data_IF_809427334284
#
_entry.id   IF_809427334284
#
_cell.length_a   1.000
_cell.length_b   1.000
_cell.length_c   1.000
_cell.angle_alpha   90.00
_cell.angle_beta   90.00
_cell.angle_gamma   90.00
#
_symmetry.space_group_name_H-M   'P 1'
#
loop_
_entity.id
_entity.type
_entity.pdbx_description
1 polymer ?
#
# COMPACT_ATOMS: atom_id res chain seq x y z
N UNK A 1 18.18 2.30 12.08
CA UNK A 1 16.65 2.36 12.71
C UNK A 1 16.57 1.44 13.07
N UNK A 2 16.36 0.61 14.45
CA UNK A 2 15.76 -0.62 14.79
C UNK A 2 13.89 -0.87 14.95
N UNK A 3 13.58 -1.66 14.23
CA UNK A 3 11.85 -1.89 14.50
C UNK A 3 11.71 -3.39 14.89
N UNK A 4 10.97 -3.74 15.20
CA UNK A 4 10.35 -4.87 14.97
C UNK A 4 8.92 -4.82 13.49
N UNK A 5 8.97 -5.95 13.17
CA UNK A 5 7.89 -6.24 11.86
C UNK A 5 7.76 -7.84 11.57
N UNK A 6 6.35 -7.75 11.66
CA UNK A 6 5.90 -9.45 11.80
C UNK A 6 6.87 -9.89 13.10
N UNK A 7 6.27 -9.46 14.38
CA UNK A 7 7.33 -10.28 15.76
C UNK A 7 8.37 -10.01 15.31
N UNK A 8 9.46 -9.89 14.25
CA UNK A 8 11.07 -9.88 14.04
C UNK A 8 11.63 -8.87 14.17
N UNK A 9 12.94 -8.44 14.85
CA UNK A 9 13.71 -7.54 14.64
C UNK A 9 14.67 -7.16 13.85
N UNK A 10 14.63 -6.26 12.90
CA UNK A 10 15.12 -5.55 11.79
C UNK A 10 16.19 -4.33 12.23
N UNK A 11 17.46 -4.27 11.90
CA UNK A 11 18.53 -2.82 11.28
C UNK A 11 18.24 -2.31 10.30
N UNK A 12 17.26 -1.40 10.07
CA UNK A 12 16.79 -0.60 8.58
C UNK A 12 17.79 0.64 8.56
N UNK A 13 18.11 0.98 7.32
CA UNK A 13 18.17 2.10 6.75
C UNK A 13 17.17 3.12 5.72
N UNK A 14 17.57 4.31 5.53
CA UNK A 14 17.05 4.13 4.56
C UNK A 14 17.83 4.07 2.79
N UNK A 15 18.81 3.89 3.21
CA UNK A 15 19.49 3.78 2.22
C UNK A 15 19.16 2.37 1.53
N UNK A 16 19.55 1.15 2.56
CA UNK A 16 18.90 0.33 2.27
C UNK A 16 17.91 -0.50 1.49
N UNK A 17 16.58 0.57 2.14
CA UNK A 17 15.31 0.30 1.40
C UNK A 17 15.52 0.67 0.07
N UNK A 18 16.18 2.10 -0.17
CA UNK A 18 16.23 2.33 -1.14
C UNK A 18 16.85 1.75 -2.45
N UNK A 19 17.98 1.36 -1.76
CA UNK A 19 18.76 0.07 -2.81
C UNK A 19 17.87 -1.16 -3.26
N UNK A 20 17.08 -2.20 -1.67
CA UNK A 20 16.45 -3.38 -2.01
C UNK A 20 15.01 -3.01 -2.83
N UNK A 21 14.71 -1.46 -3.09
CA UNK A 21 13.59 -1.30 -3.97
C UNK A 21 13.92 -1.04 -5.33
N UNK A 22 15.65 -0.59 -5.77
CA UNK A 22 15.96 -0.65 -7.15
C UNK A 22 15.72 -1.65 -8.19
N UNK A 23 15.13 -1.08 -9.41
CA UNK A 23 14.70 -2.27 -10.43
C UNK A 23 13.27 -2.95 -9.72
N UNK A 24 12.60 -2.94 -8.89
CA UNK A 24 11.55 -3.05 -8.23
C UNK A 24 10.08 -2.77 -9.47
N UNK A 25 9.68 -3.19 -9.73
CA UNK A 25 8.02 -2.64 -10.79
C UNK A 25 7.19 -2.31 -9.70
N UNK A 26 6.79 -1.07 -9.44
CA UNK A 26 5.57 -0.52 -8.62
C UNK A 26 4.68 -1.50 -8.73
N UNK A 27 3.91 -1.66 -8.12
CA UNK A 27 2.44 -2.95 -7.97
C UNK A 27 1.20 -1.42 -8.05
N UNK A 28 -0.20 -1.76 -8.74
CA UNK A 28 -0.76 -0.50 -8.58
C UNK A 28 -1.21 -0.17 -7.15
N UNK A 29 -1.33 0.97 -7.03
CA UNK A 29 -1.67 1.59 -5.56
C UNK A 29 -3.11 1.84 -5.44
N UNK A 30 -3.57 0.27 -4.05
CA UNK A 30 -5.08 -0.18 -3.81
C UNK A 30 -5.19 0.95 -2.76
N UNK A 31 -4.07 1.19 -1.94
CA UNK A 31 -3.92 1.30 -0.15
C UNK A 31 -3.39 2.46 -0.16
N UNK A 32 -2.53 2.21 1.19
CA UNK A 32 -1.40 2.96 1.36
C UNK A 32 -0.08 3.09 0.89
N UNK A 33 0.31 4.57 0.36
CA UNK A 33 1.81 4.06 -0.50
C UNK A 33 2.69 4.66 0.12
N UNK A 34 4.05 4.45 -0.57
CA UNK A 34 5.39 5.25 -0.06
C UNK A 34 6.17 5.53 -1.70
N UNK A 35 6.72 7.05 -1.16
CA UNK A 35 7.33 7.32 -2.39
C UNK A 35 8.75 6.86 -2.26
N UNK A 36 9.37 6.11 -2.74
CA UNK A 36 10.98 5.97 -2.90
C UNK A 36 11.65 6.19 -4.02
N UNK A 37 12.28 7.23 -3.95
CA UNK A 37 12.98 7.86 -5.44
C UNK A 37 11.86 8.73 -6.00
N UNK A 38 11.54 8.04 -7.21
CA UNK A 38 10.79 8.41 -7.86
C UNK A 38 9.32 7.57 -8.24
N UNK A 39 9.41 6.81 -7.51
CA UNK A 39 8.26 5.59 -7.66
C UNK A 39 7.36 5.53 -6.38
N UNK A 40 5.94 5.35 -6.81
CA UNK A 40 4.93 5.19 -5.66
C UNK A 40 4.96 3.47 -5.42
N UNK A 41 4.85 3.10 -4.06
CA UNK A 41 4.59 1.67 -4.16
C UNK A 41 3.91 1.17 -3.10
N UNK A 42 3.25 0.69 -2.73
CA UNK A 42 2.25 -0.10 -1.74
C UNK A 42 3.00 -0.35 -0.85
N UNK A 43 2.80 -0.09 0.64
CA UNK A 43 3.87 -0.30 2.14
C UNK A 43 3.71 -1.75 1.85
N UNK A 44 2.81 -2.45 1.65
CA UNK A 44 2.90 -3.65 2.29
C UNK A 44 3.95 -4.15 1.01
N UNK A 45 4.36 -3.68 -0.23
CA UNK A 45 5.19 -4.28 -1.56
C UNK A 45 6.40 -3.85 -0.93
N UNK A 46 6.59 -2.84 -0.30
CA UNK A 46 8.07 -2.53 0.25
C UNK A 46 8.39 -3.53 1.47
N UNK A 47 7.73 -3.51 2.30
CA UNK A 47 7.57 -4.68 3.71
C UNK A 47 8.03 -5.81 3.08
N UNK A 48 7.04 -6.62 1.78
CA UNK A 48 7.49 -8.25 1.62
C UNK A 48 9.33 -8.08 1.37
N UNK A 49 9.31 -7.30 0.17
CA UNK A 49 10.74 -6.99 -0.64
C UNK A 49 11.96 -6.49 -0.05
N UNK A 50 11.84 -5.90 1.25
CA UNK A 50 12.72 -5.43 2.66
C UNK A 50 13.05 -6.58 3.75
N UNK A 51 12.13 -6.71 4.00
CA UNK A 51 11.89 -7.94 5.21
C UNK A 51 11.85 -9.49 4.40
N UNK A 52 11.48 -9.89 3.28
CA UNK A 52 11.11 -10.85 2.87
C UNK A 52 10.59 -12.11 3.60
N UNK A 53 9.53 -11.60 4.45
CA UNK A 53 8.58 -11.97 4.99
C UNK A 53 7.11 -12.16 3.99
N UNK A 54 5.88 -12.96 4.14
CA UNK A 54 4.69 -12.56 3.55
C UNK A 54 3.29 -11.70 4.01
N UNK A 55 3.19 -10.99 3.21
CA UNK A 55 2.22 -10.49 3.58
C UNK A 55 1.44 -10.41 4.60
N UNK A 56 0.94 -11.48 5.01
CA UNK A 56 -0.21 -12.00 5.61
C UNK A 56 0.45 -11.79 7.49
N UNK A 57 1.77 -11.73 7.54
CA UNK A 57 2.51 -11.71 8.38
C UNK A 57 2.80 -10.17 8.68
N UNK A 58 2.91 -9.06 8.18
CA UNK A 58 3.21 -7.98 7.79
C UNK A 58 1.50 -7.01 7.79
N UNK A 59 1.55 -5.85 8.86
CA UNK A 59 0.57 -4.86 8.85
C UNK A 59 1.16 -3.74 7.90
N UNK A 60 0.10 -3.08 7.77
CA UNK A 60 0.03 -1.64 6.94
C UNK A 60 0.42 -0.73 7.85
N UNK A 61 0.03 -0.76 8.69
CA UNK A 61 -0.16 0.32 10.42
C UNK A 61 2.16 0.06 10.54
N UNK A 62 2.45 -1.09 11.02
CA UNK A 62 3.88 -1.40 11.32
C UNK A 62 5.02 -0.68 9.88
N UNK A 63 4.44 -1.25 8.67
CA UNK A 63 5.46 -0.77 7.72
C UNK A 63 5.18 0.82 7.31
N UNK A 64 4.08 1.58 7.94
CA UNK A 64 3.87 2.70 7.52
C UNK A 64 4.66 3.34 8.43
N UNK A 65 4.87 2.94 10.20
CA UNK A 65 5.67 3.81 10.91
C UNK A 65 6.83 3.42 10.76
N UNK A 66 6.97 2.51 10.65
CA UNK A 66 8.97 2.35 9.83
C UNK A 66 8.92 2.83 8.84
N UNK A 67 8.78 3.31 8.11
CA UNK A 67 9.04 3.92 6.88
C UNK A 67 9.16 5.45 7.12
N UNK A 68 8.03 6.08 7.53
CA UNK A 68 7.98 7.27 8.20
C UNK A 68 9.07 7.30 8.80
N UNK A 69 9.43 6.99 10.33
CA UNK A 69 10.58 7.28 10.91
C UNK A 69 11.73 6.93 10.48
N UNK A 70 12.16 5.88 9.24
CA UNK A 70 13.12 6.03 8.31
C UNK A 70 13.34 7.48 7.35
N UNK A 71 12.06 8.39 7.58
CA UNK A 71 12.43 9.55 6.51
C UNK A 71 11.55 9.43 5.01
N UNK A 72 10.95 8.16 5.49
CA UNK A 72 10.22 8.43 3.59
C UNK A 72 8.52 8.82 3.62
N UNK A 73 8.17 9.90 2.67
CA UNK A 73 6.45 9.83 2.53
C UNK A 73 5.93 9.12 2.53
N UNK A 74 4.94 8.75 3.77
CA UNK A 74 3.91 8.12 3.14
C UNK A 74 2.57 8.41 3.12
N UNK A 75 1.90 8.21 1.96
CA UNK A 75 0.23 8.50 1.61
C UNK A 75 -0.66 7.69 1.84
N UNK A 76 -1.58 8.32 2.38
CA UNK A 76 -3.17 7.51 2.78
C UNK A 76 -3.77 7.12 1.36
N UNK A 77 -4.24 5.72 1.84
CA UNK A 77 -4.81 5.08 0.09
C UNK A 77 -5.88 6.24 -0.18
N UNK A 78 -5.81 6.31 -1.58
CA UNK A 78 -6.90 7.11 -2.67
C UNK A 78 -7.98 6.69 -1.98
N UNK A 79 -8.90 8.09 -1.89
CA UNK A 79 -10.46 7.42 -1.83
C UNK A 79 -11.14 6.67 -2.54
N UNK A 80 -12.10 5.67 -1.89
CA UNK A 80 -12.72 4.51 -2.72
C UNK A 80 -13.38 5.29 -3.73
N UNK A 81 -13.27 4.94 -4.88
CA UNK A 81 -14.16 5.15 -6.37
C UNK A 81 -15.53 5.34 -5.51
N UNK A 82 -16.42 6.43 -5.93
CA UNK A 82 -17.97 5.80 -5.52
C UNK A 82 -18.93 4.63 -6.18
N UNK A 83 -18.70 3.25 -5.56
CA UNK A 83 -19.64 2.57 -6.68
C UNK A 83 -20.65 3.06 -6.78
N UNK A 84 -20.84 3.14 -8.31
CA UNK A 84 -21.82 3.29 -8.57
C UNK A 84 -23.07 2.43 -8.35
N UNK A 85 -23.73 2.43 -7.73
CA UNK A 85 -25.00 1.34 -7.45
C UNK A 85 -26.19 1.42 -8.46
N UNK A 86 -25.93 0.58 -9.65
CA UNK A 86 -27.24 0.22 -10.35
C UNK A 86 -28.53 0.27 -9.88
N UNK A 87 -29.44 1.21 -9.66
CA UNK A 87 -30.40 1.22 -8.95
C UNK A 87 -31.37 0.19 -10.37
N UNK A 88 -31.64 -1.10 -9.88
CA UNK A 88 -32.04 -2.47 -10.70
C UNK A 88 -33.64 -2.23 -11.30
N UNK A 89 -34.44 -0.83 -10.88
CA UNK A 89 -35.64 -0.75 -11.49
C UNK A 89 -35.83 0.82 -12.07
N UNK A 90 -35.88 0.49 -13.69
CA UNK A 90 -36.99 1.40 -14.50
C UNK A 90 -37.58 0.42 -15.18
N UNK A 91 -38.84 -0.42 -14.62
CA UNK A 91 -39.55 -0.33 -14.86
C UNK A 91 -40.61 1.03 -16.06
N UNK A 92 -40.12 0.41 -17.19
CA UNK A 92 -40.86 0.58 -17.89
C UNK A 92 -42.50 0.77 -18.07
N UNK A 93 -43.54 0.93 -17.16
CA UNK A 93 -44.89 0.93 -17.41
C UNK A 93 -45.19 1.22 -19.04
N UNK A 94 -45.28 0.26 -19.87
CA UNK A 94 -45.51 0.73 -21.21
C UNK A 94 -47.21 0.27 -20.91
N UNK A 95 -48.35 1.55 -20.79
CA UNK A 95 -49.09 1.64 -20.57
C UNK A 95 -49.79 1.35 -21.93
N UNK A 96 -50.00 0.05 -22.30
CA UNK A 96 -51.65 -0.49 -23.42
C UNK A 96 -52.68 0.58 -22.35
N UNK A 97 -53.67 1.31 -23.03
CA UNK A 97 -54.74 1.33 -23.47
C UNK A 97 -54.87 2.70 -24.11
#
# INVERSE_FOLDING_TARGET
MRCVIAGFPFDLTKGQVEQSMGGVRPEPVTGMSVTICRRTYPVMQVGQVITRQDRRDITTSEMRRALTRLGFTCHPAPPAAPVYRFAPWRTTTAQLD
#
